data_IF_911697014561
#
_entry.id   IF_911697014561
#
_cell.length_a   1.000
_cell.length_b   1.000
_cell.length_c   1.000
_cell.angle_alpha   90.00
_cell.angle_beta   90.00
_cell.angle_gamma   90.00
#
_symmetry.space_group_name_H-M   'P 1'
#
loop_
_entity.id
_entity.type
_entity.pdbx_description
1 polymer ?
#
# COMPACT_ATOMS: atom_id res chain seq x y z
N UNK A 1 49.55 -0.03 11.94
CA UNK A 1 49.24 0.97 11.57
C UNK A 1 48.54 1.27 10.31
N UNK A 2 46.87 1.27 10.51
CA UNK A 2 46.24 1.63 11.44
C UNK A 2 44.73 1.88 10.75
N UNK A 3 43.94 1.20 11.58
CA UNK A 3 42.56 0.61 10.58
C UNK A 3 41.49 2.01 10.57
N UNK A 4 41.25 2.05 8.83
CA UNK A 4 40.75 3.23 8.47
C UNK A 4 39.32 3.16 8.77
N UNK A 5 38.60 2.27 8.60
CA UNK A 5 37.30 1.95 7.76
C UNK A 5 37.00 2.40 9.74
N UNK A 6 35.95 3.24 9.79
CA UNK A 6 35.19 3.51 10.70
C UNK A 6 33.91 2.64 10.59
N UNK A 7 33.48 1.55 11.52
CA UNK A 7 32.60 0.66 11.45
C UNK A 7 31.56 1.80 12.20
N UNK A 8 30.67 1.54 10.91
CA UNK A 8 28.93 2.19 11.06
C UNK A 8 28.26 1.40 11.94
N UNK A 9 27.87 2.30 13.14
CA UNK A 9 27.01 1.88 14.36
C UNK A 9 25.42 1.80 12.88
N UNK A 10 25.16 0.73 12.53
CA UNK A 10 23.71 0.30 12.43
C UNK A 10 23.28 0.32 13.73
N UNK A 11 22.19 1.23 13.38
CA UNK A 11 21.85 1.37 14.83
C UNK A 11 20.11 0.32 14.42
N UNK A 12 20.64 -0.62 15.10
CA UNK A 12 19.66 -1.89 14.89
C UNK A 12 19.01 -1.30 16.11
N UNK A 13 17.67 -1.22 16.05
CA UNK A 13 16.19 -0.65 16.91
C UNK A 13 15.22 -0.31 15.94
N UNK A 14 14.51 0.43 16.46
CA UNK A 14 12.65 0.29 15.93
C UNK A 14 12.72 1.98 15.40
N UNK A 15 12.80 2.07 14.09
CA UNK A 15 12.69 3.43 13.16
C UNK A 15 11.60 4.24 14.59
N UNK A 16 12.46 5.42 14.47
CA UNK A 16 11.25 6.09 14.74
C UNK A 16 10.06 7.01 14.33
N UNK A 17 9.13 6.67 14.68
CA UNK A 17 7.44 7.15 13.90
C UNK A 17 7.46 8.24 13.05
N UNK A 18 8.42 9.14 13.83
CA UNK A 18 8.44 10.51 12.73
C UNK A 18 8.65 10.52 11.26
N UNK A 19 9.81 9.52 10.74
CA UNK A 19 10.10 9.35 9.89
C UNK A 19 9.43 8.65 8.81
N UNK A 20 8.54 8.10 9.69
CA UNK A 20 7.06 7.73 8.49
C UNK A 20 6.31 8.38 8.15
N UNK A 21 6.59 9.75 9.08
CA UNK A 21 5.63 10.44 8.88
C UNK A 21 6.07 11.51 8.14
N UNK A 22 7.49 11.85 7.75
CA UNK A 22 7.98 12.62 6.95
C UNK A 22 7.75 11.98 5.72
N UNK A 23 8.00 10.69 5.74
CA UNK A 23 7.28 9.72 4.65
C UNK A 23 6.22 10.33 3.72
N UNK A 24 5.28 10.02 4.70
CA UNK A 24 3.72 10.51 4.12
C UNK A 24 3.78 11.73 4.03
N UNK A 25 4.26 12.58 4.81
CA UNK A 25 4.42 13.99 4.46
C UNK A 25 4.42 14.55 2.95
N UNK A 26 5.68 14.05 2.43
CA UNK A 26 6.17 13.97 1.13
C UNK A 26 5.42 13.18 0.06
N UNK A 27 4.97 12.26 0.70
CA UNK A 27 4.01 11.44 -0.15
C UNK A 27 2.61 12.17 -1.17
N UNK A 28 1.72 13.27 -0.22
CA UNK A 28 0.95 14.23 -0.53
C UNK A 28 -0.16 13.43 0.33
N UNK A 29 -0.33 14.62 1.62
CA UNK A 29 -0.82 13.99 3.12
C UNK A 29 -2.88 13.87 2.55
N UNK A 30 -2.44 14.76 1.08
CA UNK A 30 -4.19 14.42 0.10
C UNK A 30 -4.43 13.18 0.05
N UNK A 31 -3.40 12.54 -1.11
CA UNK A 31 -3.61 11.18 -1.83
C UNK A 31 -3.23 10.04 -0.86
N UNK A 32 -2.69 10.40 0.00
CA UNK A 32 -2.38 9.45 1.39
C UNK A 32 -3.73 9.38 1.86
N UNK A 33 -4.60 10.51 2.37
CA UNK A 33 -5.77 10.37 3.29
C UNK A 33 -6.94 9.68 2.10
N UNK A 34 -6.55 9.85 0.44
CA UNK A 34 -7.78 9.53 -0.52
C UNK A 34 -7.79 8.26 -0.70
N UNK A 35 -6.48 7.49 -0.47
CA UNK A 35 -6.27 5.91 -0.88
C UNK A 35 -6.50 5.60 0.37
N UNK A 36 -6.49 5.52 1.65
CA UNK A 36 -6.83 5.06 2.94
C UNK A 36 -8.54 5.17 2.94
N UNK A 37 -8.71 6.42 2.72
CA UNK A 37 -10.31 6.52 2.55
C UNK A 37 -10.99 5.42 1.75
N UNK A 38 -10.33 5.42 1.04
CA UNK A 38 -11.13 4.42 -0.32
C UNK A 38 -10.45 2.90 -0.28
N UNK A 39 -9.79 2.23 0.77
CA UNK A 39 -9.62 1.05 1.09
C UNK A 39 -10.32 0.69 1.92
N UNK A 40 -10.82 1.91 3.25
CA UNK A 40 -11.82 1.88 4.15
C UNK A 40 -13.17 1.33 3.29
N UNK A 41 -13.56 2.34 2.11
CA UNK A 41 -14.79 2.08 1.93
C UNK A 41 -14.48 0.97 1.38
N UNK A 42 -13.66 0.11 0.62
CA UNK A 42 -13.35 -0.88 -0.05
C UNK A 42 -14.08 -2.29 1.13
N UNK A 43 -12.94 -2.18 2.01
CA UNK A 43 -13.30 -2.89 3.07
C UNK A 43 -14.59 -3.63 3.71
N UNK A 44 -15.51 -1.96 3.68
CA UNK A 44 -16.63 -1.99 4.16
C UNK A 44 -17.72 -2.66 3.21
N UNK A 45 -17.69 -2.24 1.65
CA UNK A 45 -18.00 -2.92 0.70
C UNK A 45 -18.06 -4.31 0.57
N UNK A 46 -17.21 -4.68 0.92
CA UNK A 46 -16.58 -6.48 0.79
C UNK A 46 -17.14 -7.20 2.09
N UNK A 47 -17.06 -7.02 3.41
CA UNK A 47 -18.12 -6.98 4.65
C UNK A 47 -19.60 -7.10 4.21
N UNK A 48 -19.91 -6.25 3.81
CA UNK A 48 -21.63 -5.50 3.78
C UNK A 48 -21.86 -7.00 2.40
N UNK A 49 -21.07 -7.29 1.60
CA UNK A 49 -21.04 -8.25 -0.09
C UNK A 49 -21.07 -9.82 0.88
N UNK A 50 -20.21 -9.48 1.82
CA UNK A 50 -20.24 -11.47 2.45
C UNK A 50 -21.54 -11.13 3.48
N UNK A 51 -22.34 -10.31 4.17
CA UNK A 51 -23.27 -10.72 4.94
C UNK A 51 -24.45 -10.67 4.03
N UNK A 52 -24.25 -10.31 2.91
CA UNK A 52 -25.07 -10.11 1.98
C UNK A 52 -25.37 -11.58 1.26
N UNK A 53 -24.21 -12.04 0.71
CA UNK A 53 -24.37 -13.79 0.52
C UNK A 53 -24.77 -14.75 1.66
N UNK A 54 -24.23 -14.39 2.58
CA UNK A 54 -24.32 -15.18 3.65
C UNK A 54 -25.64 -15.18 4.32
N UNK A 55 -27.00 -14.11 3.81
CA UNK A 55 -27.84 -14.36 4.05
C UNK A 55 -28.87 -15.06 3.12
N UNK A 56 -28.58 -14.63 1.96
CA UNK A 56 -29.13 -15.22 0.60
C UNK A 56 -28.71 -16.62 0.57
N UNK A 57 -27.92 -17.20 1.04
CA UNK A 57 -27.30 -18.73 1.29
C UNK A 57 -28.32 -19.88 2.45
N UNK A 58 -28.31 -18.75 3.33
CA UNK A 58 -29.29 -19.13 4.65
C UNK A 58 -30.51 -19.30 4.50
N UNK A 59 -30.91 -18.52 3.36
CA UNK A 59 -32.51 -18.39 2.93
C UNK A 59 -33.07 -19.59 1.94
N UNK A 60 -31.87 -19.76 1.09
CA UNK A 60 -32.09 -20.57 -0.10
C UNK A 60 -32.04 -21.99 0.73
N UNK A 61 -30.96 -22.24 1.56
CA UNK A 61 -30.79 -23.32 2.63
C UNK A 61 -32.62 -23.62 2.73
N UNK A 62 -33.06 -22.65 3.97
CA UNK A 62 -34.19 -22.97 4.77
C UNK A 62 -35.37 -23.10 3.64
N UNK A 63 -35.48 -22.70 2.59
CA UNK A 63 -36.27 -22.51 1.09
C UNK A 63 -36.57 -24.29 0.00
N UNK A 64 -35.42 -24.99 0.69
CA UNK A 64 -35.28 -26.17 -0.05
C UNK A 64 -35.36 -26.24 -1.21
N UNK A 65 -36.30 -27.50 -1.88
CA UNK A 65 -36.63 -27.55 -3.40
C UNK A 65 -37.70 -26.76 -3.78
N UNK A 66 -38.07 -25.76 -3.03
CA UNK A 66 -38.98 -24.46 -3.79
C UNK A 66 -38.14 -23.15 -4.19
N UNK A 67 -36.75 -23.00 -4.52
CA UNK A 67 -36.30 -22.25 -4.69
C UNK A 67 -36.19 -21.75 -6.63
N UNK A 68 -36.98 -21.20 -6.85
CA UNK A 68 -36.99 -21.18 -8.43
C UNK A 68 -35.44 -20.05 -8.65
N UNK A 69 -35.11 -20.99 -10.34
CA UNK A 69 -33.82 -20.61 -10.91
C UNK A 69 -33.43 -18.78 -10.96
N UNK A 70 -34.87 -17.93 -11.31
CA UNK A 70 -34.95 -16.58 -11.25
C UNK A 70 -34.17 -15.91 -10.05
N UNK A 71 -34.73 -16.59 -8.64
CA UNK A 71 -34.40 -15.96 -7.48
C UNK A 71 -33.06 -16.25 -7.43
N UNK A 72 -32.25 -17.23 -7.61
CA UNK A 72 -30.56 -17.94 -7.33
C UNK A 72 -30.09 -16.98 -8.59
N UNK A 73 -30.39 -16.74 -10.01
CA UNK A 73 -29.87 -15.59 -10.67
C UNK A 73 -29.71 -14.21 -10.34
N UNK A 74 -30.89 -13.74 -9.82
CA UNK A 74 -31.15 -12.14 -8.88
C UNK A 74 -29.85 -12.08 -8.02
N UNK A 75 -29.60 -13.19 -7.24
CA UNK A 75 -28.86 -13.03 -6.15
C UNK A 75 -26.97 -13.25 -6.62
N UNK A 76 -26.93 -13.77 -7.62
CA UNK A 76 -25.84 -13.94 -8.52
C UNK A 76 -25.55 -12.57 -9.05
N UNK A 77 -26.30 -12.12 -10.32
CA UNK A 77 -26.06 -10.90 -10.55
C UNK A 77 -25.70 -9.43 -9.82
N UNK A 78 -26.37 -9.89 -8.27
CA UNK A 78 -26.21 -9.00 -7.73
C UNK A 78 -24.93 -8.71 -6.93
N UNK A 79 -23.81 -10.12 -6.90
CA UNK A 79 -23.00 -10.45 -6.23
C UNK A 79 -21.61 -10.35 -7.34
N UNK A 80 -22.15 -10.21 -8.73
CA UNK A 80 -21.51 -10.02 -9.77
C UNK A 80 -21.31 -8.12 -9.89
N UNK A 81 -22.13 -7.55 -9.44
CA UNK A 81 -22.36 -6.00 -9.45
C UNK A 81 -21.36 -5.64 -8.19
N UNK A 82 -21.43 -6.30 -6.84
CA UNK A 82 -20.23 -5.94 -5.71
C UNK A 82 -18.91 -6.57 -6.14
N UNK A 83 -18.91 -7.32 -7.08
CA UNK A 83 -17.15 -7.89 -7.57
C UNK A 83 -16.99 -6.58 -8.45
N UNK A 84 -18.05 -6.55 -9.40
CA UNK A 84 -17.39 -5.26 -10.38
C UNK A 84 -16.67 -4.14 -9.59
N UNK A 85 -17.80 -3.28 -8.76
CA UNK A 85 -17.56 -2.61 -8.27
C UNK A 85 -16.42 -2.24 -7.18
N UNK A 86 -16.25 -3.56 -6.52
CA UNK A 86 -14.77 -4.05 -6.03
C UNK A 86 -13.48 -3.58 -6.41
N UNK A 87 -13.46 -4.73 -7.73
CA UNK A 87 -12.19 -4.09 -8.89
C UNK A 87 -11.71 -3.28 -9.48
N UNK A 88 -12.77 -2.46 -9.79
CA UNK A 88 -12.64 -1.05 -10.13
C UNK A 88 -12.08 -0.33 -8.64
N UNK A 89 -12.31 -0.73 -7.73
CA UNK A 89 -11.87 0.56 -6.59
C UNK A 89 -10.53 0.01 -6.30
N UNK A 90 -10.31 -1.69 -6.20
CA UNK A 90 -8.93 -1.88 -6.27
C UNK A 90 -7.97 -1.33 -7.12
N UNK A 91 -8.57 -1.36 -9.01
CA UNK A 91 -7.39 -0.84 -9.80
C UNK A 91 -7.60 0.48 -9.81
N UNK A 92 -8.51 1.87 -9.17
CA UNK A 92 -7.94 2.60 -8.42
C UNK A 92 -6.98 3.18 -7.87
N UNK A 93 -7.43 2.34 -6.64
CA UNK A 93 -6.10 2.31 -5.45
C UNK A 93 -4.74 1.92 -5.55
N UNK A 94 -4.78 1.16 -6.63
CA UNK A 94 -3.40 0.54 -7.09
C UNK A 94 -2.88 1.65 -8.03
N UNK A 95 -3.61 2.23 -8.79
CA UNK A 95 -2.47 3.54 -9.88
C UNK A 95 -2.59 4.15 -8.82
N UNK A 96 -3.54 4.53 -8.18
CA UNK A 96 -3.07 6.18 -7.03
C UNK A 96 -2.10 5.91 -6.19
N UNK A 97 -1.33 4.72 -5.70
CA UNK A 97 -0.45 4.09 -4.99
C UNK A 97 0.60 4.01 -5.79
N UNK A 98 0.97 3.35 -7.07
CA UNK A 98 1.85 3.38 -7.58
C UNK A 98 2.45 4.97 -8.09
N UNK A 99 1.72 5.23 -8.38
CA UNK A 99 1.67 6.92 -9.10
C UNK A 99 2.86 7.57 -7.79
N UNK A 100 2.21 7.50 -6.79
CA UNK A 100 2.50 7.97 -5.58
C UNK A 100 3.97 7.74 -5.18
N UNK A 101 3.73 5.95 -5.03
CA UNK A 101 5.71 5.69 -4.94
C UNK A 101 6.36 6.34 -5.76
N UNK A 102 5.95 6.09 -6.89
CA UNK A 102 7.07 6.70 -8.38
C UNK A 102 7.54 7.92 -7.83
N UNK A 103 6.50 8.98 -7.76
CA UNK A 103 6.62 10.21 -6.97
C UNK A 103 7.90 10.13 -5.83
N UNK A 104 7.70 9.71 -5.06
CA UNK A 104 7.95 9.48 -3.60
C UNK A 104 9.21 8.36 -3.81
N UNK A 105 9.36 7.93 -4.59
CA UNK A 105 11.51 7.13 -4.99
C UNK A 105 12.08 8.15 -5.62
N UNK A 106 11.29 9.05 -6.51
CA UNK A 106 12.00 10.08 -7.23
C UNK A 106 12.74 11.48 -5.92
N UNK A 107 11.50 11.40 -5.22
CA UNK A 107 11.71 12.76 -4.52
C UNK A 107 13.18 12.12 -3.11
N UNK A 108 12.80 10.81 -3.09
CA UNK A 108 14.17 10.20 -2.48
C UNK A 108 15.22 9.92 -3.18
N UNK A 109 15.35 9.48 -4.31
CA UNK A 109 16.11 9.57 -5.30
C UNK A 109 17.00 10.65 -5.12
N UNK A 110 16.43 11.93 -5.63
CA UNK A 110 17.21 12.90 -5.62
C UNK A 110 17.38 13.85 -4.03
N UNK A 111 16.87 13.53 -3.19
CA UNK A 111 17.38 14.03 -1.69
C UNK A 111 18.70 12.88 -1.71
N UNK A 112 19.05 11.98 -1.54
CA UNK A 112 20.11 11.12 -1.44
C UNK A 112 21.64 11.58 -2.44
N UNK A 113 21.44 11.50 -3.87
CA UNK A 113 21.87 12.17 -4.77
C UNK A 113 22.56 13.26 -4.41
N UNK A 114 21.74 14.27 -4.02
CA UNK A 114 21.98 16.01 -3.71
C UNK A 114 22.89 15.80 -2.10
N UNK A 115 22.59 14.75 -1.34
CA UNK A 115 23.46 14.52 -0.06
C UNK A 115 24.85 13.84 -0.03
N UNK A 116 25.04 12.93 -1.00
CA UNK A 116 26.60 12.12 -1.71
C UNK A 116 27.09 13.14 -2.34
N UNK A 117 26.82 14.27 -3.38
CA UNK A 117 27.35 14.91 -3.85
C UNK A 117 27.91 16.05 -3.16
N UNK A 118 27.29 16.44 -1.98
CA UNK A 118 27.92 17.68 -1.01
C UNK A 118 28.42 17.03 0.16
N UNK A 119 28.85 15.52 -0.12
CA UNK A 119 29.78 14.64 1.09
C UNK A 119 31.22 15.32 1.17
N UNK A 120 32.04 15.74 2.02
CA UNK A 120 33.15 16.19 1.60
C UNK A 120 33.59 14.86 1.34
N UNK A 121 35.28 15.16 0.01
CA UNK A 121 36.25 14.00 -0.27
C UNK A 121 36.53 13.06 0.90
N UNK A 122 36.84 13.41 1.85
CA UNK A 122 37.05 12.16 3.43
C UNK A 122 35.97 11.68 3.66
N UNK A 123 34.37 11.70 3.08
CA UNK A 123 33.70 10.56 3.38
C UNK A 123 33.98 9.69 2.36
N UNK A 124 34.68 9.50 0.86
CA UNK A 124 34.38 8.72 0.09
C UNK A 124 35.90 8.24 0.57
N UNK A 125 36.43 8.57 0.83
CA UNK A 125 38.03 8.13 1.21
C UNK A 125 37.95 6.81 2.73
N UNK A 126 36.67 7.12 3.47
CA UNK A 126 36.28 6.20 4.28
C UNK A 126 35.47 5.42 4.56
N UNK A 127 34.66 5.47 3.33
CA UNK A 127 33.24 4.01 3.44
C UNK A 127 33.82 3.63 2.50
N UNK A 128 33.66 2.28 2.10
CA UNK A 128 33.98 1.61 0.82
C UNK A 128 32.49 1.54 -0.37
N UNK A 129 33.17 2.14 -1.41
CA UNK A 129 32.48 2.21 -2.62
C UNK A 129 30.79 0.98 -2.68
N UNK A 130 31.72 -0.26 -2.50
CA UNK A 130 30.49 -0.86 -2.49
C UNK A 130 29.30 -0.60 -1.66
N UNK A 131 29.52 -0.21 -0.84
CA UNK A 131 28.07 0.18 0.26
C UNK A 131 27.17 1.39 -0.23
N UNK A 132 27.61 2.42 -0.74
CA UNK A 132 26.83 3.83 -1.59
C UNK A 132 25.68 2.94 -2.81
N UNK A 133 26.33 1.92 -3.75
CA UNK A 133 25.47 1.09 -4.69
C UNK A 133 24.35 0.47 -4.07
N UNK A 134 24.41 -0.69 -2.83
CA UNK A 134 24.03 -1.32 -2.59
C UNK A 134 22.78 -0.94 -1.26
#
# INVERSE_FOLDING_TARGET
PGRITEEEEIQIGRVRWFIYLEFIWRFGIVATFFVLTGYIVFKLADALSLMYITNATATIEKQGNHTSREDILQYMEVYIAFGGVQAVSILVGLTALSLGCIWTSSALHNKMLYSVLRAPMRFFDSTPTGRILN
#
